data_IF_691597564647
#
_entry.id   IF_691597564647
#
_cell.length_a   1.000
_cell.length_b   1.000
_cell.length_c   1.000
_cell.angle_alpha   90.00
_cell.angle_beta   90.00
_cell.angle_gamma   90.00
#
_symmetry.space_group_name_H-M   'P 1'
#
loop_
_entity.id
_entity.type
_entity.pdbx_description
1 polymer ?
#
# COMPACT_ATOMS: atom_id res chain seq x y z
N UNK A 1 60.20 34.54 30.51
CA UNK A 1 59.14 34.44 29.95
C UNK A 1 58.43 33.29 30.37
N UNK A 2 57.87 33.35 31.80
CA UNK A 2 56.84 32.00 32.11
C UNK A 2 55.28 31.92 31.60
N UNK A 3 55.10 31.02 30.14
CA UNK A 3 53.98 30.67 29.74
C UNK A 3 53.48 29.26 30.84
N UNK A 4 52.67 29.46 31.77
CA UNK A 4 51.71 28.76 32.61
C UNK A 4 50.81 27.81 31.78
N UNK A 5 50.60 26.91 31.13
CA UNK A 5 49.68 26.27 30.60
C UNK A 5 48.60 25.35 32.26
N UNK A 6 47.46 26.24 31.74
CA UNK A 6 46.18 25.45 32.85
C UNK A 6 45.70 24.52 31.93
N UNK A 7 45.87 23.37 32.47
CA UNK A 7 44.97 21.92 31.89
C UNK A 7 43.84 22.44 32.70
N UNK A 8 42.96 22.85 31.88
CA UNK A 8 41.53 22.59 32.54
C UNK A 8 40.92 21.60 32.35
N UNK A 9 40.41 21.08 33.31
CA UNK A 9 39.71 19.54 33.13
C UNK A 9 38.44 19.46 31.98
N UNK A 10 39.10 19.23 31.38
CA UNK A 10 38.33 18.80 30.06
C UNK A 10 37.00 17.73 30.27
N UNK A 11 36.20 18.63 30.25
CA UNK A 11 34.65 17.68 30.59
C UNK A 11 35.02 17.32 29.00
N UNK A 12 34.36 15.91 28.92
CA UNK A 12 33.96 15.11 27.88
C UNK A 12 33.12 15.86 27.37
N UNK A 13 33.06 16.29 26.00
CA UNK A 13 32.10 16.89 25.07
C UNK A 13 30.48 16.19 25.28
N UNK A 14 29.57 17.00 25.65
CA UNK A 14 28.59 16.43 25.51
C UNK A 14 28.27 15.90 24.02
N UNK A 15 28.13 14.98 23.23
CA UNK A 15 27.45 14.82 21.79
C UNK A 15 26.36 14.14 22.09
N UNK A 16 25.44 14.88 21.18
CA UNK A 16 24.21 14.40 21.41
C UNK A 16 23.94 13.50 20.66
N UNK A 17 23.01 12.85 20.85
CA UNK A 17 22.18 11.38 20.19
C UNK A 17 21.37 12.05 19.47
N UNK A 18 21.23 12.88 18.78
CA UNK A 18 20.97 13.48 17.41
C UNK A 18 21.90 13.75 16.22
N UNK A 19 23.21 13.11 16.83
CA UNK A 19 24.53 13.21 15.62
C UNK A 19 24.20 11.85 14.21
N UNK A 20 23.73 11.18 14.89
CA UNK A 20 23.27 10.06 14.07
C UNK A 20 21.49 10.12 13.62
N UNK A 21 21.51 10.07 12.41
CA UNK A 21 19.83 10.18 12.50
C UNK A 21 19.85 9.55 10.60
N UNK A 22 18.50 9.48 10.53
CA UNK A 22 18.10 8.81 8.99
C UNK A 22 17.39 10.03 8.60
N UNK A 23 17.84 10.30 7.43
CA UNK A 23 16.72 11.37 6.19
C UNK A 23 16.12 10.43 5.67
N UNK A 24 14.28 10.25 5.32
CA UNK A 24 13.77 9.72 4.40
C UNK A 24 12.92 10.26 3.79
N UNK A 25 13.54 10.29 2.98
CA UNK A 25 12.58 11.25 1.29
C UNK A 25 12.17 9.92 0.46
N UNK A 26 11.09 10.25 -0.37
CA UNK A 26 10.60 9.56 -1.20
C UNK A 26 9.62 10.70 -1.84
N UNK A 27 10.45 10.50 -3.85
CA UNK A 27 9.49 11.12 -4.28
C UNK A 27 8.95 10.13 -5.22
N UNK A 28 7.90 10.66 -5.87
CA UNK A 28 6.64 9.53 -6.80
C UNK A 28 5.81 8.42 -6.45
N UNK A 29 6.80 7.68 -5.54
CA UNK A 29 6.16 6.34 -5.25
C UNK A 29 6.77 6.17 -3.56
N UNK A 30 5.82 5.19 -2.99
CA UNK A 30 5.88 4.81 -1.71
C UNK A 30 7.06 3.56 -1.47
N UNK A 31 7.68 3.50 -0.13
CA UNK A 31 8.59 2.19 -0.21
C UNK A 31 7.80 1.50 0.38
N UNK A 32 7.54 0.16 -0.20
CA UNK A 32 6.21 -0.98 0.80
C UNK A 32 7.16 -1.24 2.14
N UNK A 33 8.34 -1.10 2.55
CA UNK A 33 8.59 -1.37 3.60
C UNK A 33 8.22 -0.17 4.52
N UNK A 34 8.59 1.15 4.63
CA UNK A 34 7.72 2.13 5.05
C UNK A 34 6.58 2.28 5.51
N UNK A 35 5.33 0.97 4.81
CA UNK A 35 3.92 1.79 5.22
C UNK A 35 3.71 0.06 5.97
N UNK A 36 2.81 0.01 6.58
CA UNK A 36 1.74 -1.24 7.20
C UNK A 36 1.02 -1.78 6.24
N UNK A 37 1.01 -1.06 5.28
CA UNK A 37 -0.55 -1.54 4.17
C UNK A 37 0.50 -2.86 3.37
N UNK A 38 -0.23 -3.80 3.24
CA UNK A 38 -0.34 -4.98 2.43
C UNK A 38 -0.57 -5.21 1.10
N UNK A 39 -1.64 -4.20 1.09
CA UNK A 39 -2.23 -4.35 -0.29
C UNK A 39 -1.61 -3.52 -1.36
N UNK A 40 -1.47 -3.61 -2.55
CA UNK A 40 -0.77 -2.31 -3.54
C UNK A 40 -1.88 -2.62 -4.63
N UNK A 41 -1.97 -1.09 -4.56
CA UNK A 41 -3.13 -0.37 -5.20
C UNK A 41 -4.48 -0.56 -4.93
N UNK A 42 -4.88 -0.64 -3.46
CA UNK A 42 -6.13 -0.54 -3.08
C UNK A 42 -7.09 0.44 -3.53
N UNK A 43 -6.60 1.74 -4.02
CA UNK A 43 -7.75 2.28 -4.47
C UNK A 43 -7.89 1.85 -6.35
N UNK A 44 -7.69 1.22 -6.21
CA UNK A 44 -7.67 0.94 -7.63
C UNK A 44 -7.49 1.57 -8.84
N UNK A 45 -6.42 2.69 -8.86
CA UNK A 45 -5.99 3.48 -9.66
C UNK A 45 -5.24 2.95 -11.08
N UNK A 46 -5.95 3.62 -12.49
CA UNK A 46 -5.61 2.90 -13.41
C UNK A 46 -4.51 3.20 -14.21
N UNK A 47 -4.05 2.43 -15.12
CA UNK A 47 -4.87 2.24 -16.44
C UNK A 47 -5.50 1.11 -15.98
N UNK A 48 -6.85 0.04 -16.29
CA UNK A 48 -7.36 -1.24 -16.31
C UNK A 48 -6.33 -2.07 -17.72
N UNK A 49 -6.34 -3.28 -17.17
CA UNK A 49 -5.85 -4.29 -17.99
C UNK A 49 -6.86 -4.67 -19.35
N UNK A 50 -6.20 -3.93 -20.12
CA UNK A 50 -6.90 -3.91 -21.70
C UNK A 50 -7.89 -5.09 -21.62
N UNK A 51 -7.36 -6.48 -21.54
CA UNK A 51 -8.32 -7.56 -22.14
C UNK A 51 -9.55 -7.84 -21.09
N UNK A 52 -8.92 -7.84 -19.20
CA UNK A 52 -9.63 -8.25 -18.60
C UNK A 52 -10.37 -7.32 -17.42
N UNK A 53 -9.77 -5.74 -18.05
CA UNK A 53 -10.56 -4.76 -17.17
C UNK A 53 -9.96 -4.89 -15.73
N UNK A 54 -9.32 -5.47 -15.25
CA UNK A 54 -9.04 -5.24 -13.92
C UNK A 54 -7.35 -4.33 -13.54
N UNK A 55 -7.71 -3.84 -12.48
CA UNK A 55 -6.60 -2.81 -12.13
C UNK A 55 -5.74 -3.52 -11.96
N UNK A 56 -4.36 -2.52 -12.34
CA UNK A 56 -3.02 -3.47 -12.03
C UNK A 56 -2.92 -3.74 -10.56
N UNK A 57 -1.81 -4.67 -10.41
CA UNK A 57 -1.63 -5.07 -8.81
C UNK A 57 -2.74 -6.12 -8.53
N UNK A 58 -3.92 -6.55 -9.16
CA UNK A 58 -5.04 -7.10 -8.72
C UNK A 58 -5.58 -8.29 -9.40
N UNK A 59 -5.76 -9.60 -9.12
CA UNK A 59 -5.86 -10.79 -10.56
C UNK A 59 -7.58 -11.19 -9.95
N UNK A 60 -8.28 -11.05 -10.72
CA UNK A 60 -9.62 -11.63 -10.75
C UNK A 60 -10.12 -13.07 -10.50
N UNK A 61 -10.89 -13.93 -10.63
CA UNK A 61 -10.98 -15.15 -10.44
C UNK A 61 -10.91 -16.06 -11.98
N UNK A 62 -10.21 -17.05 -12.40
CA UNK A 62 -10.39 -17.97 -13.00
C UNK A 62 -10.92 -18.66 -14.12
N UNK A 63 -11.53 -18.81 -15.00
CA UNK A 63 -12.47 -19.62 -15.48
C UNK A 63 -13.69 -18.51 -16.33
N UNK A 64 -13.41 -17.52 -16.64
CA UNK A 64 -14.42 -16.56 -17.08
C UNK A 64 -15.95 -16.33 -16.62
N UNK A 65 -15.86 -16.64 -15.38
CA UNK A 65 -16.84 -16.87 -14.62
C UNK A 65 -17.72 -15.28 -14.25
N UNK A 66 -16.85 -14.73 -14.52
CA UNK A 66 -16.60 -12.67 -14.15
C UNK A 66 -16.15 -11.73 -14.58
N UNK A 67 -16.92 -10.67 -14.96
CA UNK A 67 -16.12 -10.06 -15.83
C UNK A 67 -16.14 -8.45 -14.57
N UNK A 68 -15.07 -7.62 -15.33
CA UNK A 68 -14.29 -6.56 -14.09
C UNK A 68 -14.46 -5.52 -15.42
N UNK A 69 -14.87 -4.24 -14.62
CA UNK A 69 -14.11 -3.45 -15.20
C UNK A 69 -13.72 -2.15 -14.37
N UNK A 70 -12.51 -1.24 -14.75
CA UNK A 70 -12.76 0.19 -13.93
C UNK A 70 -13.56 1.29 -14.17
N UNK A 71 -14.17 1.57 -13.10
CA UNK A 71 -15.46 2.51 -13.60
C UNK A 71 -15.13 3.89 -12.85
N UNK A 72 -14.75 4.78 -13.81
CA UNK A 72 -14.48 6.29 -13.59
C UNK A 72 -15.78 6.85 -12.33
N UNK A 73 -15.50 7.72 -11.43
CA UNK A 73 -16.67 8.58 -11.10
C UNK A 73 -17.33 7.25 -9.72
N UNK A 74 -17.05 6.22 -9.49
CA UNK A 74 -17.55 5.06 -8.85
C UNK A 74 -17.08 4.73 -7.79
N UNK A 75 -15.89 5.46 -7.09
CA UNK A 75 -14.83 5.68 -5.97
C UNK A 75 -16.09 6.52 -5.16
N UNK A 76 -15.70 6.07 -3.73
CA UNK A 76 -16.62 7.34 -2.49
C UNK A 76 -16.48 8.49 -2.54
N UNK A 77 -15.08 9.20 -3.26
CA UNK A 77 -14.16 10.37 -3.64
C UNK A 77 -14.31 10.87 -4.82
N UNK A 78 -15.33 9.95 -5.61
CA UNK A 78 -15.74 10.56 -7.26
C UNK A 78 -14.22 9.75 -8.04
N UNK A 79 -13.56 9.27 -7.31
CA UNK A 79 -12.45 8.16 -8.01
C UNK A 79 -13.05 7.37 -8.34
N UNK A 80 -11.66 6.40 -9.45
CA UNK A 80 -12.18 5.12 -10.24
C UNK A 80 -12.14 3.97 -8.92
N UNK A 81 -13.13 2.90 -9.18
CA UNK A 81 -13.34 1.56 -8.49
C UNK A 81 -13.24 0.41 -9.42
N UNK A 82 -12.90 -0.75 -8.66
CA UNK A 82 -13.01 -1.80 -9.37
C UNK A 82 -14.60 -2.43 -9.32
N UNK A 83 -15.06 -2.31 -10.20
CA UNK A 83 -16.47 -3.20 -10.50
C UNK A 83 -15.99 -4.51 -10.69
N UNK A 84 -16.95 -5.30 -10.66
CA UNK A 84 -16.82 -6.82 -10.18
C UNK A 84 -18.35 -7.80 -10.77
N UNK A 85 -18.83 -8.38 -11.99
CA UNK A 85 -19.71 -8.39 -11.83
C UNK A 85 -20.05 -10.35 -12.09
N UNK A 86 -20.54 -11.30 -11.42
CA UNK A 86 -21.22 -12.20 -11.99
C UNK A 86 -21.54 -12.41 -13.23
N UNK A 87 -21.20 -13.41 -14.27
CA UNK A 87 -21.53 -13.74 -15.11
C UNK A 87 -22.43 -15.05 -15.74
N UNK A 88 -21.85 -15.99 -14.69
CA UNK A 88 -22.54 -17.24 -14.65
C UNK A 88 -23.18 -17.73 -13.18
N UNK A 89 -24.78 -18.23 -12.98
CA UNK A 89 -25.00 -18.41 -11.69
C UNK A 89 -24.32 -19.28 -10.62
N UNK A 90 -24.25 -19.20 -9.62
CA UNK A 90 -23.71 -20.25 -8.57
C UNK A 90 -22.08 -20.08 -8.19
N UNK A 91 -21.25 -18.98 -9.17
CA UNK A 91 -20.11 -18.52 -8.89
C UNK A 91 -19.82 -17.53 -8.19
N UNK A 92 -18.63 -17.53 -7.51
CA UNK A 92 -18.19 -16.60 -6.07
C UNK A 92 -17.51 -15.46 -7.41
N UNK A 93 -17.60 -14.29 -8.08
CA UNK A 93 -16.71 -13.47 -8.47
C UNK A 93 -15.88 -12.82 -7.63
N UNK A 94 -14.37 -12.78 -7.49
CA UNK A 94 -13.67 -12.18 -6.22
C UNK A 94 -12.57 -11.61 -7.12
N UNK A 95 -11.82 -10.61 -6.34
CA UNK A 95 -10.58 -10.35 -7.05
C UNK A 95 -9.01 -10.63 -5.60
N UNK A 96 -8.09 -10.62 -6.28
CA UNK A 96 -7.21 -11.35 -4.95
C UNK A 96 -5.80 -10.62 -5.27
N UNK A 97 -5.11 -10.88 -4.32
CA UNK A 97 -3.26 -10.35 -4.31
C UNK A 97 -2.82 -11.31 -3.77
N UNK A 98 -1.94 -12.23 -5.23
CA UNK A 98 -0.99 -12.81 -4.67
C UNK A 98 0.05 -12.45 -3.68
N UNK A 99 1.77 -13.05 -2.95
CA UNK A 99 2.56 -13.08 -2.37
C UNK A 99 2.57 -12.18 -1.89
N UNK A 100 1.61 -12.11 -0.98
CA UNK A 100 2.09 -11.28 0.05
C UNK A 100 2.26 -11.97 1.35
N UNK A 101 2.72 -11.75 2.30
CA UNK A 101 3.77 -12.51 4.08
C UNK A 101 2.99 -11.74 4.77
N UNK A 102 2.24 -12.87 5.27
CA UNK A 102 1.22 -13.05 6.56
C UNK A 102 2.48 -13.96 7.85
N UNK A 103 2.40 -13.68 9.00
CA UNK A 103 2.89 -14.29 9.97
C UNK A 103 2.08 -14.86 10.87
N UNK A 104 2.13 -16.65 11.52
CA UNK A 104 1.57 -16.93 12.20
C UNK A 104 1.22 -16.13 13.76
N UNK A 105 -0.32 -16.31 13.94
CA UNK A 105 -0.74 -15.15 14.90
C UNK A 105 -1.00 -13.93 14.78
N UNK A 106 -0.31 -13.31 13.22
CA UNK A 106 -0.17 -11.91 12.73
C UNK A 106 -1.57 -11.79 12.67
N UNK A 107 -2.35 -10.12 13.52
CA UNK A 107 -3.47 -9.48 13.69
C UNK A 107 -3.69 -8.61 12.43
N UNK A 108 -4.59 -8.82 10.73
CA UNK A 108 -4.54 -7.87 10.30
C UNK A 108 -5.96 -7.12 10.15
N UNK A 109 -6.21 -5.93 10.21
CA UNK A 109 -7.23 -4.96 9.77
C UNK A 109 -7.39 -5.41 8.29
N UNK A 110 -8.69 -5.47 7.81
CA UNK A 110 -8.89 -5.31 6.39
C UNK A 110 -10.35 -4.20 6.50
N UNK A 111 -10.27 -3.15 5.74
CA UNK A 111 -11.63 -2.38 5.59
C UNK A 111 -11.81 -2.12 3.83
N UNK A 112 -13.04 -2.42 3.42
CA UNK A 112 -13.76 -2.93 2.32
C UNK A 112 -14.61 -1.62 2.28
N UNK A 113 -14.75 -0.55 0.94
CA UNK A 113 -16.07 0.29 0.43
C UNK A 113 -17.06 -0.50 -0.34
N UNK A 114 -17.63 -0.74 -0.79
CA UNK A 114 -18.41 -1.65 -1.63
C UNK A 114 -19.71 -1.26 -1.82
N UNK A 115 -20.35 -0.72 -2.88
CA UNK A 115 -21.81 -0.72 -3.48
C UNK A 115 -22.38 -2.11 -4.06
N UNK A 116 -23.04 -2.64 -4.20
CA UNK A 116 -23.84 -3.86 -4.68
C UNK A 116 -25.17 -3.35 -5.42
N UNK A 117 -25.54 -3.72 -6.68
CA UNK A 117 -26.54 -3.40 -7.37
C UNK A 117 -27.31 -4.63 -8.10
N UNK A 118 -28.57 -5.10 -7.38
CA UNK A 118 -29.20 -6.46 -8.45
C UNK A 118 -29.46 -5.91 -9.80
N UNK A 119 -29.52 -6.52 -11.04
CA UNK A 119 -30.42 -5.88 -12.30
C UNK A 119 -31.88 -6.64 -11.81
#
# INVERSE_FOLDING_TARGET
MNLKINNASTAAPEVSAMILGQNIEMCLTTADGLLSDRLRNPKFLGPAHTVTGVAPEWQGASGGHAAYDLVRGAGMMGSEAQLVRAIAPYTAPHLHQGKISVRAGEELECEIWARARHK
#
